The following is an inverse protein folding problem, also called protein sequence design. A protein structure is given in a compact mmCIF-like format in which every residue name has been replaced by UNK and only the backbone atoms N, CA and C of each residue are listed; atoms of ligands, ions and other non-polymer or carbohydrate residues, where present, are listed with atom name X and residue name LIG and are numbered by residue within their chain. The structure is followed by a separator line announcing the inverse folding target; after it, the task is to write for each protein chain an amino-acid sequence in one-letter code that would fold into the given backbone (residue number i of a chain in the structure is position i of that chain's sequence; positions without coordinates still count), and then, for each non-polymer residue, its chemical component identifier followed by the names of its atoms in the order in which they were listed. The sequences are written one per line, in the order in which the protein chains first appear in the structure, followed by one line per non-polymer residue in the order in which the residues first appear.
data_IF_978339329624
#
_entry.id   IF_978339329624
#
_cell.length_a   1.000
_cell.length_b   1.000
_cell.length_c   1.000
_cell.angle_alpha   90.00
_cell.angle_beta   90.00
_cell.angle_gamma   90.00
#
_symmetry.space_group_name_H-M   'P 1'
#
loop_
_entity.id
_entity.type
_entity.pdbx_description
1 polymer ?
#
# COMPACT_ATOMS: atom_id res chain seq x y z
N UNK A 1 6.60 -0.41 -19.12
CA UNK A 1 5.70 0.85 -19.44
C UNK A 1 4.73 1.00 -18.10
N UNK A 2 4.48 0.23 -17.12
CA UNK A 2 4.00 0.82 -15.91
C UNK A 2 4.87 1.66 -15.14
N UNK A 3 6.27 1.81 -15.44
CA UNK A 3 7.33 2.36 -14.68
C UNK A 3 7.25 4.04 -15.00
N UNK A 4 7.22 3.88 -16.26
CA UNK A 4 7.66 5.11 -16.94
C UNK A 4 6.09 6.08 -16.66
N UNK A 5 5.10 5.27 -16.50
CA UNK A 5 3.23 6.00 -16.06
C UNK A 5 3.07 6.50 -14.89
N UNK A 6 4.12 5.68 -13.75
CA UNK A 6 3.93 6.48 -12.07
C UNK A 6 5.08 7.25 -12.22
N UNK A 7 6.18 7.22 -12.91
CA UNK A 7 7.08 8.25 -13.02
C UNK A 7 6.66 9.84 -13.46
N UNK A 8 6.22 9.40 -14.71
CA UNK A 8 5.13 10.12 -15.38
C UNK A 8 3.88 11.41 -14.59
N UNK A 9 3.32 10.42 -13.78
CA UNK A 9 2.50 10.79 -12.61
C UNK A 9 2.81 11.69 -11.29
N UNK A 10 4.41 11.38 -10.91
CA UNK A 10 5.07 11.72 -9.75
C UNK A 10 5.04 13.35 -10.10
N UNK A 11 5.77 13.48 -11.23
CA UNK A 11 6.26 13.97 -11.88
C UNK A 11 5.40 15.72 -12.25
N UNK A 12 4.64 15.73 -12.30
CA UNK A 12 3.09 16.34 -12.50
C UNK A 12 3.21 17.23 -11.21
N UNK A 13 3.90 17.03 -9.95
CA UNK A 13 3.90 17.66 -8.49
C UNK A 13 2.64 18.32 -8.67
N UNK A 14 1.41 17.21 -8.75
CA UNK A 14 0.19 17.33 -8.33
C UNK A 14 0.16 16.85 -7.52
N UNK A 15 0.49 17.31 -5.78
CA UNK A 15 0.21 17.14 -4.25
C UNK A 15 -1.95 16.54 -4.34
N UNK A 16 -1.84 15.66 -3.10
CA UNK A 16 -2.81 15.44 -2.64
C UNK A 16 -4.55 16.27 -2.63
N UNK A 17 -3.90 17.40 -2.75
CA UNK A 17 -4.97 18.86 -2.89
C UNK A 17 -5.56 18.95 -4.15
N UNK A 18 -4.58 18.58 -5.42
CA UNK A 18 -4.64 19.37 -6.35
C UNK A 18 -5.90 19.16 -7.42
N UNK A 19 -6.83 20.27 -7.85
CA UNK A 19 -8.17 20.16 -8.06
C UNK A 19 -8.25 19.18 -9.89
N UNK A 20 -7.05 18.76 -10.02
CA UNK A 20 -7.10 17.98 -11.65
C UNK A 20 -6.85 16.89 -12.03
N UNK A 21 -6.57 15.70 -10.30
CA UNK A 21 -6.17 14.82 -10.24
C UNK A 21 -6.51 14.29 -9.23
N UNK A 22 -7.41 13.10 -9.01
CA UNK A 22 -7.75 12.17 -7.80
C UNK A 22 -6.48 11.62 -7.65
N UNK A 23 -5.67 11.26 -7.21
CA UNK A 23 -4.75 9.81 -6.94
C UNK A 23 -5.25 8.49 -7.16
N UNK A 24 -6.46 8.41 -6.55
CA UNK A 24 -7.35 7.08 -6.70
C UNK A 24 -7.89 6.96 -7.99
N UNK A 25 -8.19 7.93 -8.62
CA UNK A 25 -9.01 7.76 -9.92
C UNK A 25 -7.76 7.09 -10.91
N UNK A 26 -6.75 8.10 -10.74
CA UNK A 26 -5.15 7.78 -11.32
C UNK A 26 -5.13 5.87 -11.50
N UNK A 27 -5.09 5.80 -9.94
CA UNK A 27 -4.82 4.36 -9.68
C UNK A 27 -5.37 3.38 -10.34
N UNK A 28 -6.82 3.50 -9.90
CA UNK A 28 -7.96 2.22 -10.36
C UNK A 28 -7.76 2.33 -12.09
N UNK A 29 -7.29 3.60 -12.98
CA UNK A 29 -7.13 3.74 -14.41
C UNK A 29 -5.92 2.88 -14.73
N UNK A 30 -4.71 2.90 -14.04
CA UNK A 30 -3.22 2.43 -14.09
C UNK A 30 -3.87 0.93 -13.60
N UNK A 31 -4.73 0.53 -12.54
CA UNK A 31 -4.47 -0.84 -12.58
C UNK A 31 -5.50 -1.53 -13.51
N UNK A 32 -6.74 -1.11 -13.99
CA UNK A 32 -7.45 -1.27 -15.08
C UNK A 32 -7.44 -1.64 -16.34
N UNK A 33 -5.81 -0.71 -16.64
CA UNK A 33 -5.10 -1.06 -17.69
C UNK A 33 -4.30 -2.08 -17.92
N UNK A 34 -3.00 -2.20 -16.65
CA UNK A 34 -2.21 -2.91 -16.72
C UNK A 34 -2.59 -4.49 -16.23
N UNK A 35 -3.52 -4.61 -15.08
CA UNK A 35 -3.54 -5.97 -14.99
C UNK A 35 -4.24 -6.68 -16.57
N UNK A 36 -3.95 -8.06 -16.33
CA UNK A 36 -4.35 -8.91 -17.27
C UNK A 36 -5.89 -9.20 -16.87
N UNK A 37 -6.95 -9.96 -18.27
CA UNK A 37 -8.00 -10.30 -18.03
C UNK A 37 -8.09 -12.09 -16.99
N UNK A 38 -6.86 -12.55 -17.38
CA UNK A 38 -7.04 -13.55 -16.43
C UNK A 38 -5.97 -13.87 -15.01
N UNK A 39 -6.30 -11.55 -14.26
CA UNK A 39 -5.20 -11.69 -13.39
C UNK A 39 -5.96 -12.66 -11.78
N UNK A 40 -6.96 -12.18 -11.87
CA UNK A 40 -7.76 -13.22 -10.37
C UNK A 40 -7.15 -14.61 -10.52
N UNK A 41 -7.12 -15.35 -11.76
CA UNK A 41 -6.86 -17.06 -11.80
C UNK A 41 -5.48 -17.09 -11.32
N UNK A 42 -4.82 -16.13 -11.51
CA UNK A 42 -2.59 -15.93 -11.61
C UNK A 42 -2.81 -15.56 -10.18
N UNK A 43 -3.44 -14.44 -9.40
CA UNK A 43 -3.35 -14.20 -8.53
C UNK A 43 -4.02 -14.74 -6.78
N UNK A 44 -4.88 -15.55 -7.63
CA UNK A 44 -5.45 -16.39 -6.52
C UNK A 44 -4.48 -17.63 -5.41
N UNK A 45 -4.87 -17.73 -4.03
CA UNK A 45 -3.68 -18.33 -3.90
C UNK A 45 -2.25 -17.89 -3.76
N UNK A 46 -1.81 -16.89 -4.29
CA UNK A 46 -0.48 -16.74 -4.33
C UNK A 46 -0.09 -14.58 -4.43
N UNK A 47 -1.16 -14.04 -3.58
CA UNK A 47 -1.42 -12.88 -3.56
C UNK A 47 -1.98 -12.75 -2.18
N UNK A 48 -1.37 -12.02 -1.51
CA UNK A 48 -2.46 -11.80 -0.09
C UNK A 48 -2.30 -10.15 0.05
N UNK A 49 -3.47 -9.69 0.21
CA UNK A 49 -3.58 -8.23 -0.30
C UNK A 49 -4.49 -7.59 1.19
N UNK A 50 -3.76 -7.15 2.27
CA UNK A 50 -4.40 -6.71 3.30
C UNK A 50 -5.30 -5.45 3.42
N UNK A 51 -6.60 -5.35 4.09
CA UNK A 51 -6.95 -4.22 4.34
C UNK A 51 -7.90 -4.32 5.36
N UNK A 52 -7.98 -2.97 5.50
CA UNK A 52 -8.49 -2.39 6.88
C UNK A 52 -9.88 -2.10 7.40
N UNK A 53 -10.96 -3.02 7.88
CA UNK A 53 -12.27 -2.55 7.78
C UNK A 53 -12.61 -1.43 8.32
N UNK A 54 -13.16 -0.86 8.21
CA UNK A 54 -14.02 0.99 8.69
C UNK A 54 -14.27 0.50 9.82
N UNK A 55 -15.47 -0.14 9.88
CA UNK A 55 -16.65 -0.24 11.23
C UNK A 55 -15.74 -0.55 12.31
N UNK A 56 -14.61 -2.20 12.19
CA UNK A 56 -14.30 -2.33 13.76
C UNK A 56 -12.58 -1.89 13.52
N UNK A 57 -11.98 -1.75 12.73
CA UNK A 57 -10.56 -1.41 12.49
C UNK A 57 -9.68 -2.60 12.10
N UNK A 58 -10.30 -3.81 11.91
CA UNK A 58 -9.92 -5.29 12.08
C UNK A 58 -9.16 -5.56 10.39
N UNK A 59 -8.09 -6.32 10.54
CA UNK A 59 -7.60 -6.59 9.52
C UNK A 59 -8.44 -7.69 8.47
N UNK A 60 -8.37 -7.71 7.16
CA UNK A 60 -9.02 -8.61 6.15
C UNK A 60 -7.76 -9.08 5.31
N UNK A 61 -7.64 -9.95 5.19
CA UNK A 61 -6.73 -10.74 4.08
C UNK A 61 -7.35 -11.32 3.04
N UNK A 62 -7.07 -10.46 1.88
CA UNK A 62 -7.86 -11.22 0.69
C UNK A 62 -6.78 -11.71 0.05
N UNK A 63 -7.02 -13.47 -0.06
CA UNK A 63 -6.12 -14.35 -1.51
C UNK A 63 -7.05 -14.92 -2.32
N UNK A 64 -8.43 -14.65 -2.15
CA UNK A 64 -8.85 -15.39 -3.34
C UNK A 64 -9.76 -14.56 -3.85
N UNK A 65 -9.53 -14.47 -5.29
CA UNK A 65 -10.58 -13.93 -5.91
C UNK A 65 -10.99 -13.98 -7.19
N UNK A 66 -12.10 -13.60 -7.63
CA UNK A 66 -13.31 -14.23 -8.51
C UNK A 66 -13.55 -13.73 -10.12
N UNK A 67 -12.79 -12.39 -10.17
CA UNK A 67 -12.47 -11.63 -11.33
C UNK A 67 -11.36 -10.52 -11.29
N UNK A 68 -11.29 -10.29 -12.15
CA UNK A 68 -9.91 -8.85 -12.54
C UNK A 68 -10.45 -7.86 -11.35
N UNK A 69 -11.86 -7.36 -11.69
CA UNK A 69 -12.15 -5.90 -11.36
C UNK A 69 -12.30 -6.69 -9.63
N UNK A 70 -12.17 -8.03 -8.87
CA UNK A 70 -12.66 -8.40 -7.82
C UNK A 70 -11.06 -7.91 -7.06
N UNK A 71 -9.58 -8.35 -7.84
CA UNK A 71 -8.21 -7.73 -8.09
C UNK A 71 -8.26 -6.42 -7.24
N UNK A 72 -8.73 -5.74 -8.48
CA UNK A 72 -8.52 -4.12 -8.64
C UNK A 72 -9.15 -3.01 -7.26
N UNK A 73 -10.62 -4.02 -6.97
CA UNK A 73 -11.18 -3.71 -5.69
C UNK A 73 -10.33 -3.86 -4.65
N UNK A 74 -10.02 -5.44 -4.23
CA UNK A 74 -9.09 -5.07 -2.94
C UNK A 74 -7.99 -4.20 -3.02
N UNK A 75 -7.13 -4.21 -3.98
CA UNK A 75 -6.03 -3.34 -4.22
C UNK A 75 -6.13 -1.67 -4.00
N UNK A 76 -7.34 -1.37 -4.47
CA UNK A 76 -8.09 -0.14 -4.49
C UNK A 76 -8.44 0.28 -2.98
N UNK A 77 -8.81 -0.64 -2.75
CA UNK A 77 -9.21 -0.60 -0.50
C UNK A 77 -7.76 -0.95 0.02
N UNK A 78 -6.54 -1.43 -0.43
CA UNK A 78 -5.24 -1.94 0.26
C UNK A 78 -4.86 -0.46 0.10
N UNK A 79 -4.98 0.42 -0.71
CA UNK A 79 -3.98 1.68 -1.05
C UNK A 79 -4.87 2.78 -0.66
N UNK A 80 -6.27 3.17 -0.44
CA UNK A 80 -7.13 3.98 0.18
C UNK A 80 -6.37 4.64 1.23
N UNK A 81 -5.66 5.80 1.39
CA UNK A 81 -5.67 6.57 2.41
C UNK A 81 -6.58 7.65 2.49
N UNK A 82 -7.47 8.17 3.91
CA UNK A 82 -8.45 9.23 3.99
C UNK A 82 -7.72 10.26 4.02
N UNK A 83 -8.76 11.38 3.25
CA UNK A 83 -8.45 12.86 3.22
C UNK A 83 -7.03 12.58 2.49
N UNK A 84 -6.41 11.80 1.97
CA UNK A 84 -5.46 12.26 0.68
C UNK A 84 -5.88 11.42 -0.33
N UNK A 85 -6.50 10.03 -0.88
CA UNK A 85 -7.57 9.60 -2.11
C UNK A 85 -8.45 10.19 -2.45
N UNK A 86 -9.06 10.75 -1.17
CA UNK A 86 -10.65 11.26 -1.28
C UNK A 86 -11.52 10.95 0.10
N UNK A 87 -12.65 11.63 0.08
CA UNK A 87 -13.31 11.42 1.29
C UNK A 87 -14.01 10.27 1.78
N UNK A 88 -14.57 9.51 0.53
CA UNK A 88 -15.68 8.17 0.68
C UNK A 88 -14.94 6.94 0.14
N UNK A 89 -14.46 6.05 1.15
CA UNK A 89 -13.25 4.98 1.14
C UNK A 89 -14.56 3.85 0.07
N UNK A 90 -13.26 3.48 -0.57
CA UNK A 90 -13.80 2.31 -1.59
C UNK A 90 -14.65 0.81 -0.57
N UNK A 91 -15.95 0.43 -1.55
CA UNK A 91 -16.35 -1.13 -0.96
C UNK A 91 -15.69 -2.21 -1.30
N UNK A 92 -15.42 -3.42 -0.62
CA UNK A 92 -15.22 -4.81 -0.98
C UNK A 92 -16.43 -5.23 -0.40
N UNK A 93 -16.74 -6.12 -1.44
CA UNK A 93 -18.09 -6.99 -0.92
C UNK A 93 -19.08 -6.54 0.03
N UNK A 94 -19.63 -5.15 -0.33
CA UNK A 94 -20.43 -4.76 0.26
C UNK A 94 -20.09 -3.73 1.72
N UNK A 95 -18.77 -3.79 1.98
CA UNK A 95 -18.06 -2.74 3.33
C UNK A 95 -17.54 -2.06 2.89
N UNK A 96 -16.92 -1.61 3.63
CA UNK A 96 -16.12 0.01 3.24
C UNK A 96 -14.43 -0.31 4.11
N UNK A 97 -13.56 -0.43 3.62
CA UNK A 97 -12.30 -0.35 3.92
C UNK A 97 -11.07 0.86 3.50
N UNK A 98 -10.03 0.87 4.59
CA UNK A 98 -8.81 1.39 4.16
C UNK A 98 -7.84 0.98 4.11
N UNK A 99 -6.70 1.68 3.88
CA UNK A 99 -5.27 1.24 3.55
C UNK A 99 -5.00 -0.03 4.50
N UNK A 100 -4.33 -0.93 4.12
CA UNK A 100 -4.19 -2.31 4.82
C UNK A 100 -3.23 -1.90 5.85
N UNK A 101 -1.84 -1.02 5.73
CA UNK A 101 -1.44 -0.73 6.59
C UNK A 101 -1.53 0.19 7.72
N UNK A 102 -3.00 0.87 7.83
CA UNK A 102 -3.54 0.94 9.06
C UNK A 102 -3.46 -0.13 10.36
N UNK A 103 -4.27 -0.90 9.55
CA UNK A 103 -4.17 -2.33 10.20
C UNK A 103 -2.50 -3.16 10.80
N UNK A 104 -1.77 -3.46 9.40
CA UNK A 104 -0.70 -4.68 9.26
C UNK A 104 0.19 -3.94 8.47
N UNK A 105 1.42 -3.05 8.20
CA UNK A 105 2.05 -3.09 7.52
C UNK A 105 2.97 -3.84 7.05
N UNK A 106 2.87 -4.51 7.43
CA UNK A 106 4.13 -6.32 7.03
C UNK A 106 3.12 -7.67 7.02
N UNK A 107 2.16 -7.82 6.44
CA UNK A 107 1.82 -9.23 6.76
C UNK A 107 2.45 -9.74 6.31
N UNK A 108 3.18 -10.84 7.41
CA UNK A 108 4.04 -12.11 6.96
C UNK A 108 3.13 -13.63 7.21
N UNK A 109 2.95 -14.73 6.59
CA UNK A 109 2.86 -15.68 6.14
C UNK A 109 3.33 -16.90 7.34
N UNK A 110 3.09 -17.28 8.72
CA UNK A 110 3.57 -18.06 9.12
C UNK A 110 3.39 -19.42 8.33
N UNK A 111 4.84 -19.73 7.55
CA UNK A 111 4.70 -21.25 7.33
C UNK A 111 5.83 -21.47 8.03
N UNK A 112 5.41 -23.23 8.34
CA UNK A 112 6.29 -23.99 8.66
C UNK A 112 7.54 -24.64 7.52
N UNK A 113 7.51 -24.26 6.48
CA UNK A 113 8.08 -24.54 5.40
C UNK A 113 9.32 -23.61 4.85
N UNK A 114 8.66 -22.38 4.89
CA UNK A 114 9.42 -21.26 4.56
C UNK A 114 9.55 -20.31 5.39
N UNK A 115 10.15 -19.23 4.90
CA UNK A 115 10.89 -18.05 5.59
C UNK A 115 10.17 -16.70 4.75
N UNK A 116 9.37 -16.01 5.20
CA UNK A 116 8.90 -14.78 4.49
C UNK A 116 9.80 -13.62 4.22
N UNK A 117 10.70 -13.20 3.07
CA UNK A 117 11.47 -11.87 2.74
C UNK A 117 10.56 -11.08 2.90
N UNK A 118 11.26 -9.67 3.76
CA UNK A 118 10.22 -8.86 4.20
C UNK A 118 10.92 -7.64 4.06
N UNK A 119 10.12 -6.77 2.83
CA UNK A 119 10.46 -5.55 2.37
C UNK A 119 10.22 -3.97 2.81
N UNK A 120 10.81 -3.24 3.11
CA UNK A 120 10.49 -1.67 3.54
C UNK A 120 11.20 -0.43 3.10
N UNK A 121 10.68 0.63 3.02
CA UNK A 121 11.17 1.78 2.49
C UNK A 121 11.81 2.40 3.57
N UNK A 122 11.23 1.70 4.56
CA UNK A 122 11.31 2.71 6.13
C UNK A 122 12.87 1.33 7.12
N UNK A 123 13.93 2.03 7.58
CA UNK A 123 14.93 1.50 8.38
C UNK A 123 13.82 0.62 9.61
N UNK A 124 14.35 -0.47 9.55
CA UNK A 124 13.30 -0.58 10.84
C UNK A 124 13.97 -2.54 10.77
N UNK A 125 13.60 -3.27 11.03
CA UNK A 125 13.42 -5.03 11.33
C UNK A 125 13.33 -6.00 9.99
N UNK A 126 12.81 -5.08 8.88
CA UNK A 126 12.76 -6.04 7.53
C UNK A 126 13.82 -6.42 7.01
N UNK A 127 13.89 -7.34 6.65
CA UNK A 127 15.30 -7.99 5.90
C UNK A 127 15.34 -7.56 5.07
N UNK A 128 14.79 -6.24 4.11
CA UNK A 128 15.46 -5.48 3.00
C UNK A 128 14.84 -3.81 3.83
N UNK A 129 15.66 -2.93 4.33
CA UNK A 129 15.12 -1.54 4.17
C UNK A 129 16.61 -0.99 4.13
N UNK A 130 16.48 0.36 4.63
CA UNK A 130 17.64 1.56 3.60
C UNK A 130 18.20 1.62 5.45
N UNK A 131 19.53 1.72 5.18
CA UNK A 131 20.84 1.67 6.92
C UNK A 131 19.87 3.10 7.48
N UNK A 132 20.19 2.94 9.03
CA UNK A 132 19.95 4.28 9.88
C UNK A 132 21.15 3.61 10.90
N UNK A 133 21.92 4.61 11.07
CA UNK A 133 23.39 4.59 11.88
C UNK A 133 22.61 5.07 13.23
N UNK A 134 21.20 5.88 13.38
CA UNK A 134 21.58 6.76 14.21
C UNK A 134 19.81 6.54 15.26
N UNK A 135 19.53 5.31 15.33
CA UNK A 135 17.91 5.21 15.58
C UNK A 135 18.12 5.14 17.21
N UNK A 136 18.18 5.42 18.41
CA UNK A 136 17.90 5.37 19.47
C UNK A 136 16.24 4.64 20.38
N UNK A 137 15.67 4.69 19.11
CA UNK A 137 14.18 4.01 19.92
C UNK A 137 14.10 3.22 18.65
N UNK A 138 12.90 2.08 18.83
CA UNK A 138 12.14 1.59 18.25
C UNK A 138 10.90 1.42 18.49
N UNK A 139 9.81 1.99 16.66
CA UNK A 139 8.37 2.46 17.42
C UNK A 139 7.65 1.23 16.68
N UNK A 140 6.74 0.72 17.13
CA UNK A 140 5.78 0.02 16.64
C UNK A 140 4.59 0.43 15.69
N UNK A 141 4.28 0.33 14.35
CA UNK A 141 3.99 0.90 13.73
C UNK A 141 2.84 -0.41 12.88
N UNK A 142 1.59 -0.14 13.50
CA UNK A 142 0.43 -1.47 12.67
C UNK A 142 1.62 -2.83 12.42
N UNK A 143 1.89 -3.34 13.71
CA UNK A 143 2.82 -4.50 13.66
C UNK A 143 3.78 -4.19 13.06
N UNK A 144 4.59 -3.30 12.41
CA UNK A 144 5.97 -3.41 11.65
C UNK A 144 6.89 -2.90 12.83
N UNK A 145 8.18 -3.44 12.86
CA UNK A 145 8.64 -2.45 14.04
C UNK A 145 9.65 -1.21 12.88
N UNK A 146 9.62 -0.06 13.68
CA UNK A 146 10.30 0.84 12.43
C UNK A 146 10.95 1.61 13.78
N UNK A 147 12.25 2.20 13.02
CA UNK A 147 13.89 2.90 13.38
C UNK A 147 13.01 3.96 13.70
N UNK A 148 12.90 5.29 15.09
CA UNK A 148 12.67 6.55 15.25
C UNK A 148 13.32 7.19 15.27
N UNK A 149 13.57 7.62 13.39
CA UNK A 149 15.04 8.76 13.30
C UNK A 149 14.49 9.93 12.35
N UNK A 150 14.96 11.23 12.73
CA UNK A 150 14.45 12.25 11.32
C UNK A 150 14.61 11.80 10.30
N UNK A 151 15.52 10.83 9.88
CA UNK A 151 15.69 9.72 8.24
C UNK A 151 14.18 9.23 7.94
N UNK A 152 13.60 8.38 8.80
CA UNK A 152 12.68 8.15 8.44
C UNK A 152 11.30 8.59 8.46
N UNK A 153 11.25 9.85 9.41
CA UNK A 153 10.29 11.09 9.25
C UNK A 153 10.40 11.05 7.93
N UNK A 154 11.37 11.57 7.08
CA UNK A 154 11.70 12.21 5.87
C UNK A 154 11.08 11.05 4.81
N UNK A 155 11.21 10.14 5.29
CA UNK A 155 11.15 8.65 4.24
C UNK A 155 9.65 8.93 4.20
N UNK A 156 8.64 9.07 5.66
CA UNK A 156 7.57 8.57 5.58
C UNK A 156 6.85 10.15 4.47
N UNK A 157 7.22 10.99 4.70
CA UNK A 157 6.71 12.57 4.23
C UNK A 157 7.08 12.40 2.69
N UNK A 158 8.19 11.89 2.57
CA UNK A 158 8.34 11.50 1.02
C UNK A 158 7.20 10.51 0.25
N UNK A 159 6.89 9.52 1.21
CA UNK A 159 6.40 8.62 0.82
C UNK A 159 5.37 9.01 0.58
N UNK A 160 4.19 10.16 1.05
CA UNK A 160 3.30 10.49 1.04
C UNK A 160 3.14 11.83 0.38
N UNK A 161 4.21 12.81 0.41
CA UNK A 161 4.19 13.66 -0.35
C UNK A 161 5.66 13.74 -1.37
N UNK A 162 5.73 12.88 -2.68
CA UNK A 162 6.59 13.00 -3.38
C UNK A 162 7.04 14.57 -3.79
N UNK A 163 8.78 14.82 -2.99
CA UNK A 163 9.26 16.16 -3.82
C UNK A 163 9.93 16.76 -4.85
N UNK A 164 10.63 15.66 -4.65
CA UNK A 164 12.36 15.41 -5.65
C UNK A 164 12.59 14.18 -5.95
N UNK A 165 12.00 13.67 -7.38
CA UNK A 165 12.23 12.64 -7.55
C UNK A 165 13.10 12.91 -8.41
N UNK A 166 13.90 13.63 -8.74
CA UNK A 166 15.05 13.68 -9.79
C UNK A 166 16.05 12.15 -10.23
#
# INVERSE_FOLDING_TARGET
MVREEMLRFALQKRGPLHPAGNVFVWVERLLSRSLLDDAHIRASGRLAVVITRIPDGQNTVVSEFTSREDVVQALLCSCFIPGYHGIQPPSYKGVHYVDGGLSSIQPTHSSPYGQTLTVSPFAGKADFCPPDPASLYVIVMSGMPLHCSVANGYRMLEALYPYNWE
#
